data_IF_163720150051
#
_entry.id   IF_163720150051
#
_cell.length_a   1.000
_cell.length_b   1.000
_cell.length_c   1.000
_cell.angle_alpha   90.00
_cell.angle_beta   90.00
_cell.angle_gamma   90.00
#
_symmetry.space_group_name_H-M   'P 1'
#
loop_
_entity.id
_entity.type
_entity.pdbx_description
1 polymer ?
#
# COMPACT_ATOMS: atom_id res chain seq x y z
N UNK A 1 -13.06 -8.34 -19.75
CA UNK A 1 -11.69 -8.08 -19.50
C UNK A 1 -11.19 -7.25 -18.20
N UNK A 2 -12.41 -6.38 -17.61
CA UNK A 2 -11.85 -5.75 -16.07
C UNK A 2 -11.06 -6.85 -15.19
N UNK A 3 -11.73 -8.32 -14.99
CA UNK A 3 -11.27 -9.18 -14.32
C UNK A 3 -9.96 -9.78 -14.54
N UNK A 4 -9.41 -9.57 -15.67
CA UNK A 4 -8.22 -10.14 -16.35
C UNK A 4 -7.24 -9.24 -16.19
N UNK A 5 -7.20 -7.64 -16.18
CA UNK A 5 -6.84 -6.44 -15.61
C UNK A 5 -6.34 -6.88 -13.54
N UNK A 6 -7.29 -6.88 -13.69
CA UNK A 6 -7.67 -6.41 -11.89
C UNK A 6 -6.30 -8.29 -11.18
N UNK A 7 -6.52 -8.91 -12.39
CA UNK A 7 -5.69 -10.30 -11.51
C UNK A 7 -4.15 -10.28 -11.50
N UNK A 8 -4.06 -9.70 -13.05
CA UNK A 8 -2.93 -9.27 -13.01
C UNK A 8 -1.86 -8.29 -12.12
N UNK A 9 -3.09 -6.77 -12.07
CA UNK A 9 -2.32 -6.22 -11.24
C UNK A 9 -2.29 -6.34 -9.98
N UNK A 10 -3.51 -7.50 -9.35
CA UNK A 10 -2.98 -8.05 -7.99
C UNK A 10 -2.15 -8.55 -7.96
N UNK A 11 -1.17 -9.47 -8.89
CA UNK A 11 -0.37 -10.24 -8.85
C UNK A 11 1.33 -9.69 -9.03
N UNK A 12 1.13 -8.63 -9.78
CA UNK A 12 2.46 -7.36 -10.30
C UNK A 12 2.58 -6.85 -8.92
N UNK A 13 1.83 -6.56 -8.47
CA UNK A 13 1.30 -5.55 -6.98
C UNK A 13 1.96 -6.77 -5.89
N UNK A 14 1.90 -7.98 -5.69
CA UNK A 14 2.49 -8.79 -4.64
C UNK A 14 3.98 -9.29 -5.04
N UNK A 15 3.99 -8.95 -6.38
CA UNK A 15 5.86 -9.97 -6.91
C UNK A 15 6.80 -8.57 -6.20
N UNK A 16 5.87 -7.32 -6.67
CA UNK A 16 7.01 -6.18 -6.05
C UNK A 16 7.12 -5.37 -4.02
N UNK A 17 5.74 -6.10 -4.29
CA UNK A 17 5.91 -6.51 -2.01
C UNK A 17 6.59 -7.98 -1.97
N UNK A 18 6.14 -8.93 -2.51
CA UNK A 18 7.24 -10.17 -2.09
C UNK A 18 8.35 -10.18 -1.95
N UNK A 19 8.93 -9.72 -3.09
CA UNK A 19 10.33 -8.69 -3.53
C UNK A 19 11.00 -7.89 -2.44
N UNK A 20 10.44 -6.92 -2.39
CA UNK A 20 10.83 -5.81 -1.39
C UNK A 20 10.50 -6.54 0.10
N UNK A 21 9.99 -7.26 0.42
CA UNK A 21 9.99 -7.91 2.27
C UNK A 21 11.32 -9.00 2.31
N UNK A 22 11.38 -9.97 1.16
CA UNK A 22 12.37 -10.70 0.92
C UNK A 22 13.34 -10.26 1.05
N UNK A 23 13.53 -9.06 0.53
CA UNK A 23 15.32 -8.17 0.87
C UNK A 23 15.45 -7.68 1.93
N UNK A 24 14.14 -7.47 2.96
CA UNK A 24 14.39 -6.72 3.51
C UNK A 24 13.70 -8.06 4.99
N UNK A 25 13.63 -8.90 5.28
CA UNK A 25 14.14 -10.42 5.78
C UNK A 25 15.47 -10.61 5.79
N UNK A 26 15.98 -10.78 4.19
CA UNK A 26 17.49 -10.85 4.25
C UNK A 26 18.00 -10.17 4.97
N UNK A 27 18.05 -8.89 5.41
CA UNK A 27 18.17 -7.98 6.38
C UNK A 27 17.90 -8.06 7.98
N UNK A 28 17.11 -8.73 8.18
CA UNK A 28 16.43 -8.78 9.81
C UNK A 28 16.07 -7.54 10.25
N UNK A 29 15.09 -6.82 9.59
CA UNK A 29 14.66 -5.63 9.49
C UNK A 29 13.69 -5.57 9.42
N UNK A 30 12.50 -6.70 9.18
CA UNK A 30 11.51 -6.93 8.99
C UNK A 30 10.82 -7.03 10.32
N UNK A 31 9.23 -5.80 9.89
CA UNK A 31 8.92 -6.04 11.29
C UNK A 31 7.08 -6.68 11.03
N UNK A 32 6.19 -6.51 11.77
CA UNK A 32 5.04 -6.72 11.66
C UNK A 32 4.27 -5.47 10.85
N UNK A 33 4.74 -4.58 11.16
CA UNK A 33 4.09 -3.17 10.43
C UNK A 33 4.57 -3.37 8.98
N UNK A 34 5.30 -3.67 9.01
CA UNK A 34 5.95 -4.01 7.31
C UNK A 34 5.22 -5.11 6.39
N UNK A 35 4.90 -5.80 7.02
CA UNK A 35 3.62 -7.23 6.73
C UNK A 35 2.37 -6.09 6.56
N UNK A 36 1.97 -5.60 7.59
CA UNK A 36 0.67 -4.83 7.75
C UNK A 36 0.78 -3.76 6.79
N UNK A 37 1.42 -2.53 6.18
CA UNK A 37 1.66 -1.77 5.28
C UNK A 37 1.17 -2.17 4.04
N UNK A 38 1.04 -3.80 4.03
CA UNK A 38 1.14 -4.46 2.46
C UNK A 38 -0.63 -4.67 2.65
N UNK A 39 -0.98 -4.93 3.77
CA UNK A 39 -2.72 -5.38 3.59
C UNK A 39 -3.90 -4.65 3.86
N UNK A 40 -3.22 -3.59 5.24
CA UNK A 40 -4.31 -2.64 5.52
C UNK A 40 -4.54 -1.22 4.41
N UNK A 41 -3.56 -0.75 3.69
CA UNK A 41 -4.00 0.10 2.76
C UNK A 41 -5.00 -0.07 2.12
N UNK A 42 -4.63 -1.56 1.40
CA UNK A 42 -5.90 -1.92 0.67
C UNK A 42 -7.14 -2.57 1.29
N UNK A 43 -7.17 -2.65 2.35
CA UNK A 43 -8.32 -3.33 3.14
C UNK A 43 -9.21 -2.27 3.71
N UNK A 44 -8.52 -0.93 4.04
CA UNK A 44 -8.80 0.22 4.40
C UNK A 44 -9.62 0.34 3.35
N UNK A 45 -8.95 1.07 1.63
CA UNK A 45 -9.41 0.93 0.59
C UNK A 45 -11.13 0.44 0.43
N UNK A 46 -10.59 -0.62 0.57
CA UNK A 46 -11.66 -1.86 0.10
C UNK A 46 -12.89 -1.53 0.94
N UNK A 47 -12.43 -1.68 2.39
CA UNK A 47 -13.74 -1.03 3.26
C UNK A 47 -14.11 0.18 3.31
N UNK A 48 -13.52 1.29 2.98
CA UNK A 48 -14.30 2.35 2.56
C UNK A 48 -14.99 2.54 1.39
N UNK A 49 -14.97 2.09 0.02
CA UNK A 49 -15.60 1.18 -1.29
C UNK A 49 -16.49 0.94 -0.70
N UNK A 50 -16.84 -0.17 0.37
CA UNK A 50 -18.11 -0.86 0.65
C UNK A 50 -18.92 0.27 1.32
N UNK A 51 -18.46 1.42 1.74
CA UNK A 51 -19.54 1.39 2.67
C UNK A 51 -20.46 3.42 2.29
N UNK A 52 -20.48 3.15 0.77
CA UNK A 52 -20.86 3.74 -0.10
C UNK A 52 -20.62 5.42 -0.16
N UNK A 53 -20.18 5.44 1.14
CA UNK A 53 -19.38 7.24 1.48
C UNK A 53 -18.99 7.90 0.38
N UNK A 54 -18.78 7.44 -1.04
CA UNK A 54 -18.10 7.78 -2.10
C UNK A 54 -18.29 6.59 -2.80
N UNK A 55 -19.34 6.01 -3.88
CA UNK A 55 -19.31 5.10 -4.64
C UNK A 55 -17.99 4.96 -5.65
N UNK A 56 -17.13 4.58 -5.69
CA UNK A 56 -15.70 3.93 -6.39
C UNK A 56 -16.13 3.05 -7.47
N UNK A 57 -16.12 3.02 -8.27
CA UNK A 57 -16.45 1.70 -9.33
C UNK A 57 -15.20 0.82 -9.50
N UNK A 58 -15.28 -0.43 -10.21
CA UNK A 58 -14.04 -0.96 -10.06
C UNK A 58 -13.25 -0.26 -11.71
N UNK A 59 -13.55 1.05 -12.52
CA UNK A 59 -12.56 1.62 -13.24
C UNK A 59 -11.77 2.44 -12.10
N UNK A 60 -11.63 2.88 -10.75
CA UNK A 60 -11.44 3.36 -9.68
C UNK A 60 -9.92 2.61 -9.16
N UNK A 61 -10.15 1.53 -9.46
CA UNK A 61 -8.61 0.00 -9.43
C UNK A 61 -7.51 1.38 -9.35
N UNK A 62 -7.27 2.39 -10.48
CA UNK A 62 -6.67 3.09 -10.13
C UNK A 62 -5.40 3.67 -8.85
N UNK A 63 -6.81 4.12 -7.62
CA UNK A 63 -6.02 3.93 -6.82
C UNK A 63 -5.59 2.83 -5.89
N UNK A 64 -5.79 1.68 -5.51
CA UNK A 64 -5.16 0.48 -5.02
C UNK A 64 -3.52 0.34 -5.79
N UNK A 65 -3.48 0.93 -7.26
CA UNK A 65 -2.31 0.92 -8.04
C UNK A 65 -1.51 1.89 -7.13
N UNK A 66 -1.69 2.64 -7.00
CA UNK A 66 -1.15 3.96 -6.52
C UNK A 66 -0.16 3.41 -4.93
N UNK A 67 -0.78 2.56 -4.78
CA UNK A 67 -0.44 1.90 -3.39
C UNK A 67 1.14 1.19 -3.50
N UNK A 68 1.11 0.18 -4.29
CA UNK A 68 2.39 -0.30 -4.22
C UNK A 68 3.67 0.89 -4.82
N UNK A 69 3.71 1.52 -5.63
CA UNK A 69 5.12 2.38 -5.46
C UNK A 69 5.14 3.24 -4.04
N UNK A 70 4.29 3.88 -3.68
CA UNK A 70 4.23 4.86 -2.34
C UNK A 70 4.91 3.66 -1.37
N UNK A 71 4.12 2.26 -1.15
CA UNK A 71 4.47 1.64 -0.04
C UNK A 71 6.25 1.11 -0.43
N UNK A 72 6.66 1.06 -1.52
CA UNK A 72 7.94 0.59 -1.80
C UNK A 72 9.12 2.01 -1.74
N UNK A 73 8.20 3.54 -1.76
CA UNK A 73 9.06 4.36 -1.52
C UNK A 73 8.86 4.61 -0.15
N UNK A 74 8.27 4.44 0.31
CA UNK A 74 8.30 4.18 1.94
C UNK A 74 9.23 3.57 2.57
N UNK A 75 9.32 2.06 2.22
CA UNK A 75 10.24 0.78 2.46
C UNK A 75 11.73 1.70 2.34
N UNK A 76 11.82 1.70 1.28
CA UNK A 76 13.06 2.77 0.78
C UNK A 76 13.71 3.40 1.51
N UNK A 77 13.03 4.52 2.04
CA UNK A 77 12.80 6.08 3.00
C UNK A 77 13.29 5.21 4.30
N UNK A 78 12.14 4.72 4.82
CA UNK A 78 12.89 3.95 6.14
C UNK A 78 14.29 3.49 6.03
N UNK A 79 14.34 2.42 4.91
CA UNK A 79 15.96 1.47 5.14
C UNK A 79 17.27 2.37 4.96
N UNK A 80 17.05 3.95 4.29
CA UNK A 80 18.18 4.72 3.96
C UNK A 80 18.16 6.08 5.31
N UNK A 81 17.29 6.85 5.38
CA UNK A 81 16.50 7.90 6.14
C UNK A 81 16.90 7.84 7.87
N UNK A 82 16.52 6.85 8.20
CA UNK A 82 16.21 6.40 9.23
C UNK A 82 16.77 5.80 10.44
N UNK A 83 18.42 5.98 10.59
CA UNK A 83 19.31 4.70 10.67
C UNK A 83 19.53 4.90 12.10
N UNK A 84 19.18 6.02 12.62
CA UNK A 84 19.45 6.53 14.23
C UNK A 84 18.34 5.66 15.20
N UNK A 85 16.61 5.13 14.59
CA UNK A 85 16.07 5.06 15.28
C UNK A 85 15.91 3.20 15.20
N UNK A 86 15.25 2.52 16.17
CA UNK A 86 14.88 1.38 16.19
C UNK A 86 13.84 1.18 14.58
N UNK A 87 14.03 -0.22 14.25
CA UNK A 87 13.64 -0.57 13.52
C UNK A 87 12.54 -0.87 13.38
N UNK A 88 11.34 -1.02 14.63
CA UNK A 88 10.31 -1.25 14.93
C UNK A 88 9.45 0.29 14.43
N UNK A 89 10.22 1.46 15.45
CA UNK A 89 9.65 2.27 15.03
C UNK A 89 9.63 3.36 13.74
N UNK A 90 10.81 3.17 12.87
CA UNK A 90 10.88 3.41 11.84
C UNK A 90 9.49 3.01 10.53
N UNK A 91 9.25 1.05 11.23
CA UNK A 91 8.17 0.69 10.44
C UNK A 91 7.00 1.25 10.78
N UNK A 92 6.49 1.55 12.23
CA UNK A 92 5.44 1.84 12.59
C UNK A 92 4.96 3.46 12.36
N UNK A 93 6.25 4.54 11.62
CA UNK A 93 6.01 5.70 10.94
C UNK A 93 5.39 5.44 9.23
N UNK A 94 6.38 4.39 8.95
CA UNK A 94 5.80 3.91 7.88
C UNK A 94 4.88 3.97 7.33
N UNK A 95 4.43 2.83 8.35
CA UNK A 95 2.88 2.22 8.27
C UNK A 95 1.99 3.38 8.34
N UNK A 96 1.91 4.59 9.28
CA UNK A 96 0.76 5.74 9.64
C UNK A 96 0.79 6.52 8.64
N UNK A 97 1.97 6.95 7.95
CA UNK A 97 2.36 7.38 6.38
C UNK A 97 1.56 7.00 5.29
N UNK A 98 1.76 5.81 5.23
CA UNK A 98 1.21 5.27 3.91
C UNK A 98 -0.46 5.18 4.31
N UNK A 99 -0.94 4.77 5.35
CA UNK A 99 -2.34 4.64 5.72
C UNK A 99 -2.58 6.14 5.47
N UNK A 100 -2.09 7.13 6.01
CA UNK A 100 -2.83 8.57 5.78
C UNK A 100 -3.05 8.71 3.98
N UNK A 101 -2.14 8.68 3.36
CA UNK A 101 -1.91 9.13 2.37
C UNK A 101 -3.05 8.21 0.96
N UNK A 102 -2.83 6.50 2.25
CA UNK A 102 -4.28 6.00 1.33
C UNK A 102 -5.83 6.53 1.30
N UNK A 103 -5.74 6.82 2.57
CA UNK A 103 -6.77 7.99 3.03
C UNK A 103 -7.45 8.87 2.48
N UNK A 104 -5.94 9.77 1.98
CA UNK A 104 -6.03 10.63 1.56
C UNK A 104 -6.31 10.86 0.03
N UNK A 105 -5.58 9.56 -1.06
CA UNK A 105 -6.40 8.87 -2.10
C UNK A 105 -7.42 8.69 -2.71
N UNK A 106 -8.31 8.00 -1.64
CA UNK A 106 -9.24 7.81 -1.82
C UNK A 106 -10.56 8.84 -1.60
N UNK A 107 -10.09 10.14 -0.77
CA UNK A 107 -11.22 11.09 -0.72
C UNK A 107 -10.78 12.51 -1.98
N UNK A 108 -9.34 12.02 -2.46
CA UNK A 108 -8.57 13.27 -3.57
C UNK A 108 -9.18 12.57 -5.07
N UNK A 109 -9.08 11.36 -4.61
CA UNK A 109 -9.30 10.94 -6.58
C UNK A 109 -10.77 10.89 -6.57
N UNK A 110 -10.97 11.27 -7.82
CA UNK A 110 -12.15 11.84 -8.28
C UNK A 110 -12.96 9.86 -8.63
N UNK A 111 -14.22 9.78 -8.40
CA UNK A 111 -14.80 8.45 -8.67
C UNK A 111 -14.87 8.75 -10.35
N UNK A 112 -14.50 7.82 -10.82
CA UNK A 112 -14.46 7.40 -12.56
C UNK A 112 -15.08 6.99 -12.68
N UNK A 113 -15.95 7.14 -14.06
CA UNK A 113 -17.47 6.72 -14.45
C UNK A 113 -17.13 5.61 -15.13
N UNK A 114 -17.99 4.26 -15.01
CA UNK A 114 -17.91 2.73 -15.15
C UNK A 114 -18.27 2.77 -16.99
#
# INVERSE_FOLDING_TARGET
>A
MPYIFFCTVLLVSMLIIIGTYIILEKKSAATFFDVALFFVPFFLWYGLALTGLRPKSLANLVEPFAFAPIIAISLLVRSFVFKKISNVERSRIAFFVVILIATAIYFLVPALPE
#
